data_IF_354632463507
#
_entry.id   IF_354632463507
#
_cell.length_a   1.000
_cell.length_b   1.000
_cell.length_c   1.000
_cell.angle_alpha   90.00
_cell.angle_beta   90.00
_cell.angle_gamma   90.00
#
_symmetry.space_group_name_H-M   'P 1'
#
loop_
_entity.id
_entity.type
_entity.pdbx_description
1 polymer ?
#
# COMPACT_ATOMS: atom_id res chain seq x y z
N UNK A 1 -48.37 -18.73 9.01
CA UNK A 1 -48.30 -17.72 8.02
C UNK A 1 -47.97 -16.12 8.63
N UNK A 2 -48.08 -15.34 9.08
CA UNK A 2 -47.62 -14.05 9.58
C UNK A 2 -46.03 -13.97 10.07
N UNK A 3 -45.97 -15.06 10.97
CA UNK A 3 -44.69 -15.39 11.63
C UNK A 3 -43.53 -15.68 10.87
N UNK A 4 -44.00 -16.45 9.69
CA UNK A 4 -43.11 -16.99 8.87
C UNK A 4 -42.58 -15.76 8.19
N UNK A 5 -43.32 -14.92 7.38
CA UNK A 5 -43.37 -14.13 6.36
C UNK A 5 -41.89 -12.85 7.32
N UNK A 6 -42.60 -12.52 8.54
CA UNK A 6 -41.98 -11.68 9.41
C UNK A 6 -40.29 -12.09 9.63
N UNK A 7 -40.37 -13.59 9.99
CA UNK A 7 -38.81 -13.77 10.42
C UNK A 7 -38.19 -13.95 9.08
N UNK A 8 -38.98 -14.41 7.70
CA UNK A 8 -38.26 -14.54 6.54
C UNK A 8 -37.61 -12.87 6.11
N UNK A 9 -38.35 -12.04 6.44
CA UNK A 9 -38.25 -10.50 6.25
C UNK A 9 -36.74 -10.34 6.96
N UNK A 10 -36.79 -10.50 8.09
CA UNK A 10 -35.90 -10.42 9.25
C UNK A 10 -34.28 -11.07 8.74
N UNK A 11 -34.36 -11.99 8.26
CA UNK A 11 -33.48 -12.81 7.41
C UNK A 11 -32.68 -12.12 6.49
N UNK A 12 -34.13 -11.78 5.48
CA UNK A 12 -33.43 -11.07 4.23
C UNK A 12 -32.77 -9.63 4.29
N UNK A 13 -33.32 -8.99 5.50
CA UNK A 13 -32.47 -7.70 6.00
C UNK A 13 -31.21 -8.16 6.52
N UNK A 14 -30.96 -9.13 7.57
CA UNK A 14 -29.53 -9.05 7.79
C UNK A 14 -29.04 -9.62 6.58
N UNK A 15 -29.18 -10.13 5.65
CA UNK A 15 -28.20 -10.93 4.68
C UNK A 15 -28.29 -9.77 3.70
N UNK A 16 -28.88 -8.48 3.68
CA UNK A 16 -28.60 -7.84 2.63
C UNK A 16 -27.32 -6.58 3.15
N UNK A 17 -27.54 -6.14 4.67
CA UNK A 17 -26.67 -5.43 6.01
C UNK A 17 -25.56 -6.15 5.54
N UNK A 18 -25.71 -7.62 6.29
CA UNK A 18 -24.12 -8.14 6.21
C UNK A 18 -23.07 -8.17 4.58
N UNK A 19 -23.78 -8.18 3.65
CA UNK A 19 -23.33 -8.18 2.56
C UNK A 19 -22.76 -6.86 2.42
N UNK A 20 -23.42 -5.65 2.71
CA UNK A 20 -23.07 -4.10 2.67
C UNK A 20 -22.22 -4.06 3.44
N UNK A 21 -21.87 -4.84 4.53
CA UNK A 21 -21.00 -3.96 5.79
C UNK A 21 -20.11 -4.86 5.68
N UNK A 22 -19.65 -5.92 5.02
CA UNK A 22 -18.43 -6.42 4.85
C UNK A 22 -17.89 -6.31 3.38
N UNK A 23 -18.71 -5.66 2.17
CA UNK A 23 -18.53 -4.62 1.16
C UNK A 23 -17.46 -3.49 2.17
N UNK A 24 -18.28 -2.61 2.67
CA UNK A 24 -17.73 -1.44 3.64
C UNK A 24 -16.61 -2.16 4.23
N UNK A 25 -16.00 -3.01 4.60
CA UNK A 25 -15.08 -3.48 5.89
C UNK A 25 -13.92 -3.54 4.71
N UNK A 26 -14.43 -4.21 3.31
CA UNK A 26 -13.12 -4.60 2.82
C UNK A 26 -12.60 -3.31 2.03
N UNK A 27 -13.09 -2.16 1.58
CA UNK A 27 -13.19 -1.07 1.06
C UNK A 27 -12.43 -0.35 2.27
N UNK A 28 -12.62 -0.18 3.03
CA UNK A 28 -11.92 0.50 3.99
C UNK A 28 -10.34 0.20 4.56
N UNK A 29 -10.65 -1.60 4.49
CA UNK A 29 -9.00 -2.06 4.73
C UNK A 29 -7.99 -1.77 3.49
N UNK A 30 -8.80 -1.60 2.48
CA UNK A 30 -7.61 -2.06 1.39
C UNK A 30 -7.11 -0.27 1.26
N UNK A 31 -8.13 0.80 1.39
CA UNK A 31 -7.61 2.26 1.66
C UNK A 31 -6.73 2.58 2.24
N UNK A 32 -6.65 1.76 3.61
CA UNK A 32 -5.33 2.01 4.73
C UNK A 32 -4.00 1.15 3.97
N UNK A 33 -4.24 0.15 3.56
CA UNK A 33 -3.29 -0.51 2.98
C UNK A 33 -2.51 0.30 2.08
N UNK A 34 -3.49 0.67 0.80
CA UNK A 34 -2.59 2.00 0.10
C UNK A 34 -2.33 3.32 0.69
N UNK A 35 -2.92 3.67 1.44
CA UNK A 35 -2.63 5.03 2.07
C UNK A 35 -1.10 4.38 2.66
N UNK A 36 -0.63 3.48 3.92
CA UNK A 36 0.44 2.96 4.34
C UNK A 36 1.61 2.79 3.19
N UNK A 37 1.03 2.16 2.18
CA UNK A 37 2.04 1.77 0.58
C UNK A 37 2.75 3.09 0.01
N UNK A 38 1.74 4.47 -0.26
CA UNK A 38 2.06 5.22 -0.23
C UNK A 38 2.76 6.50 0.56
N UNK A 39 2.80 6.23 1.87
CA UNK A 39 3.46 6.84 3.46
C UNK A 39 4.84 6.52 3.13
N UNK A 40 5.33 4.91 2.88
CA UNK A 40 6.31 4.49 3.19
C UNK A 40 6.99 4.81 2.23
N UNK A 41 6.78 5.25 0.33
CA UNK A 41 6.98 5.53 -0.39
C UNK A 41 7.48 6.70 -0.34
N UNK A 42 6.77 7.41 0.06
CA UNK A 42 6.98 9.08 0.28
C UNK A 42 7.96 9.57 1.31
N UNK A 43 7.84 9.00 2.43
CA UNK A 43 8.99 9.08 3.33
C UNK A 43 10.36 8.47 2.85
N UNK A 44 10.22 7.45 2.02
CA UNK A 44 11.66 6.55 1.63
C UNK A 44 12.89 7.66 0.40
N UNK A 45 11.10 8.10 -0.08
CA UNK A 45 11.97 9.41 -1.00
C UNK A 45 12.24 10.61 -0.71
N UNK A 46 11.91 11.05 0.24
CA UNK A 46 12.14 12.28 1.39
C UNK A 46 13.86 11.61 1.80
N UNK A 47 13.98 10.50 2.59
CA UNK A 47 15.30 9.90 2.91
C UNK A 47 16.39 9.92 1.89
N UNK A 48 15.77 9.46 0.55
CA UNK A 48 16.75 9.18 -0.96
C UNK A 48 17.09 10.43 -1.50
N UNK A 49 16.25 11.91 -0.88
CA UNK A 49 16.15 13.31 -1.95
C UNK A 49 17.07 13.60 -0.57
N UNK A 50 17.67 13.16 0.72
CA UNK A 50 18.62 14.08 1.52
C UNK A 50 19.67 13.49 1.63
N UNK A 51 19.90 12.14 1.27
CA UNK A 51 21.07 11.62 1.13
C UNK A 51 21.67 11.51 -0.12
N UNK A 52 20.67 11.13 -1.15
CA UNK A 52 21.59 11.58 -2.32
C UNK A 52 21.85 12.50 -3.50
N UNK A 53 22.70 13.64 -3.14
CA UNK A 53 22.78 15.14 -3.40
C UNK A 53 22.65 15.62 -4.70
N UNK A 54 22.49 14.54 -5.94
CA UNK A 54 21.87 14.89 -7.12
C UNK A 54 20.90 14.41 -7.50
N UNK A 55 19.94 13.71 -6.93
CA UNK A 55 18.49 13.29 -7.13
C UNK A 55 17.25 14.40 -6.57
N UNK A 56 16.66 14.70 -7.58
CA UNK A 56 15.27 15.56 -6.83
C UNK A 56 14.51 14.53 -5.98
N UNK A 57 13.55 15.51 -5.39
CA UNK A 57 12.63 14.34 -4.71
C UNK A 57 11.68 14.02 -5.57
N UNK A 58 11.25 13.97 -6.94
CA UNK A 58 10.78 13.47 -7.64
C UNK A 58 11.69 11.66 -8.34
N UNK A 59 12.84 12.04 -8.90
CA UNK A 59 13.59 11.02 -8.94
C UNK A 59 14.25 10.21 -7.90
N UNK A 60 13.61 10.97 -6.62
CA UNK A 60 14.06 9.64 -5.14
C UNK A 60 12.53 8.92 -5.23
N UNK A 61 11.29 9.88 -5.34
CA UNK A 61 10.19 8.79 -5.48
C UNK A 61 10.20 8.17 -6.68
N UNK A 62 10.34 8.40 -7.65
CA UNK A 62 10.40 7.53 -8.53
C UNK A 62 11.18 6.40 -8.87
N UNK A 63 12.44 6.24 -8.04
CA UNK A 63 13.06 5.38 -7.35
C UNK A 63 12.34 4.45 -6.80
N UNK A 64 11.84 4.88 -5.34
CA UNK A 64 10.71 4.34 -4.88
C UNK A 64 10.28 3.36 -5.27
N UNK A 65 8.90 4.08 -6.46
CA UNK A 65 7.87 3.31 -6.50
C UNK A 65 8.19 2.18 -7.63
N UNK A 66 9.57 2.81 -8.65
CA UNK A 66 9.58 1.82 -9.53
C UNK A 66 9.98 0.34 -8.85
N UNK A 67 10.83 0.39 -7.98
CA UNK A 67 11.49 -0.79 -6.58
C UNK A 67 10.25 -1.43 -5.91
N UNK A 68 9.12 -0.40 -5.43
CA UNK A 68 8.39 -1.08 -4.24
C UNK A 68 7.37 -1.74 -5.23
N UNK A 69 7.06 -1.40 -6.55
CA UNK A 69 5.92 -2.51 -7.64
C UNK A 69 7.02 -3.38 -8.23
N UNK A 70 8.09 -3.38 -8.19
CA UNK A 70 9.09 -4.69 -8.63
C UNK A 70 9.67 -4.30 -10.15
N UNK A 71 8.94 -2.65 -10.25
CA UNK A 71 9.40 -2.82 -12.24
C UNK A 71 11.04 -2.75 -12.37
N UNK A 72 11.70 -2.15 -11.47
CA UNK A 72 12.97 -2.10 -11.20
C UNK A 72 13.89 -1.32 -12.48
N UNK A 73 13.41 -0.46 -12.92
CA UNK A 73 13.59 0.38 -14.29
C UNK A 73 15.44 0.46 -14.16
N UNK A 74 16.16 0.94 -12.60
CA UNK A 74 17.35 1.07 -12.68
C UNK A 74 18.05 2.05 -12.80
N UNK A 75 17.23 2.81 -13.58
CA UNK A 75 17.99 4.45 -14.21
C UNK A 75 18.31 5.42 -12.73
N UNK A 76 17.77 5.61 -12.13
CA UNK A 76 18.10 5.84 -10.87
C UNK A 76 18.55 4.84 -9.61
N UNK A 77 19.96 4.53 -9.38
CA UNK A 77 20.67 3.32 -8.33
C UNK A 77 21.32 4.14 -6.90
N UNK A 78 21.13 3.80 -5.95
CA UNK A 78 21.49 4.83 -4.68
C UNK A 78 23.21 4.50 -4.91
N UNK A 79 23.89 5.90 -4.80
CA UNK A 79 25.19 6.13 -4.82
C UNK A 79 26.04 5.93 -3.91
N UNK A 80 25.71 6.34 -2.62
CA UNK A 80 26.08 6.57 -1.74
C UNK A 80 25.89 5.51 -0.73
N UNK A 81 26.91 5.41 0.57
CA UNK A 81 27.01 4.05 1.14
C UNK A 81 25.61 3.90 2.16
N UNK A 82 25.16 4.83 2.37
CA UNK A 82 23.51 5.27 3.42
C UNK A 82 22.29 5.16 2.65
N UNK A 83 22.53 5.69 1.31
CA UNK A 83 21.73 5.08 0.30
C UNK A 83 21.14 3.81 -0.28
N UNK A 84 22.71 3.35 -0.15
CA UNK A 84 22.35 1.90 -0.49
C UNK A 84 22.28 0.82 0.61
N UNK A 85 22.11 1.06 1.63
CA UNK A 85 22.08 0.16 3.26
C UNK A 85 20.31 0.21 2.97
N UNK A 86 19.86 2.06 3.35
CA UNK A 86 18.73 2.50 2.96
C UNK A 86 17.55 1.29 2.16
N UNK A 87 18.54 1.35 0.49
CA UNK A 87 17.57 0.45 -0.60
C UNK A 87 17.53 -0.72 -0.45
N UNK A 88 18.36 -1.46 0.49
CA UNK A 88 18.26 -2.75 0.71
C UNK A 88 17.00 -3.10 1.74
N UNK A 89 17.02 -2.25 3.03
CA UNK A 89 16.06 -2.40 3.84
C UNK A 89 14.49 -1.82 2.91
N UNK A 90 14.67 -1.01 2.34
CA UNK A 90 13.10 -0.56 0.99
C UNK A 90 12.56 -1.76 0.38
N UNK A 91 13.46 -2.57 -0.24
CA UNK A 91 13.26 -3.61 -1.38
C UNK A 91 12.65 -4.54 -0.76
N UNK A 92 13.63 -5.08 0.86
CA UNK A 92 12.80 -6.33 1.58
C UNK A 92 11.65 -5.96 1.94
N UNK A 93 11.37 -4.61 2.66
CA UNK A 93 10.08 -4.09 3.10
C UNK A 93 8.54 -4.36 1.64
N UNK A 94 9.17 -4.09 0.54
CA UNK A 94 8.47 -3.86 -0.72
C UNK A 94 7.77 -5.16 -1.03
N UNK A 95 8.97 -6.10 -0.58
CA UNK A 95 8.66 -7.42 -1.49
C UNK A 95 8.28 -8.29 -0.16
N UNK A 96 7.90 -8.02 0.88
CA UNK A 96 7.41 -8.48 1.92
C UNK A 96 5.64 -8.21 1.75
N UNK A 97 5.73 -7.02 1.58
CA UNK A 97 4.24 -6.41 1.10
C UNK A 97 3.50 -7.08 -0.02
N UNK A 98 4.27 -7.18 -1.26
CA UNK A 98 3.68 -7.52 -2.07
C UNK A 98 3.57 -9.35 -2.42
N UNK A 99 4.36 -9.84 -1.56
CA UNK A 99 4.91 -11.20 -1.42
C UNK A 99 3.98 -11.92 -0.22
N UNK A 100 3.37 -11.57 0.36
CA UNK A 100 2.24 -11.90 1.41
C UNK A 100 1.04 -11.54 1.47
#
# INVERSE_FOLDING_TARGET
RRNLERNFWKTAVESAESGFLLEYHIFSQLFKVYLVFFAVNYVSALIFAATENTWSFFDALYHCMMTATTVGLGEYGPLTQLGRGFAIVQILASVIFFGA
#
